data_IF_536814010433
#
_entry.id   IF_536814010433
#
_cell.length_a   1.000
_cell.length_b   1.000
_cell.length_c   1.000
_cell.angle_alpha   90.00
_cell.angle_beta   90.00
_cell.angle_gamma   90.00
#
_symmetry.space_group_name_H-M   'P 1'
#
loop_
_entity.id
_entity.type
_entity.pdbx_description
1 polymer ?
#
# COMPACT_ATOMS: atom_id res chain seq x y z
N UNK A 1 -6.48 -17.67 -0.18
CA UNK A 1 -5.73 -16.65 0.56
C UNK A 1 -6.05 -15.83 2.04
N UNK A 2 -6.03 -16.08 2.88
CA UNK A 2 -6.64 -15.49 4.07
C UNK A 2 -6.83 -13.91 4.03
N UNK A 3 -8.09 -13.56 4.79
CA UNK A 3 -8.11 -11.77 4.95
C UNK A 3 -6.67 -11.69 5.77
N UNK A 4 -5.85 -11.91 6.86
CA UNK A 4 -5.31 -11.44 7.54
C UNK A 4 -4.00 -10.82 6.47
N UNK A 5 -3.45 -12.28 4.97
CA UNK A 5 -2.79 -11.56 4.60
C UNK A 5 -3.10 -10.44 3.82
N UNK A 6 -4.09 -9.76 3.39
CA UNK A 6 -4.21 -8.62 2.45
C UNK A 6 -3.84 -7.50 3.27
N UNK A 7 -4.85 -7.59 4.64
CA UNK A 7 -4.28 -6.82 5.67
C UNK A 7 -2.91 -6.14 5.87
N UNK A 8 -2.15 -7.27 6.09
CA UNK A 8 -0.74 -6.92 6.45
C UNK A 8 -0.07 -6.07 5.11
N UNK A 9 -0.67 -6.38 3.94
CA UNK A 9 -0.17 -6.07 3.02
C UNK A 9 -0.29 -4.36 2.99
N UNK A 10 -1.65 -4.44 3.12
CA UNK A 10 -2.69 -2.83 2.95
C UNK A 10 -1.79 -2.12 4.17
N UNK A 11 -1.47 -2.76 5.17
CA UNK A 11 -0.42 -1.93 6.48
C UNK A 11 0.99 -1.95 5.73
N UNK A 12 1.82 -2.67 5.29
CA UNK A 12 3.00 -2.54 4.62
C UNK A 12 3.04 -1.85 2.93
N UNK A 13 1.86 -1.69 2.77
CA UNK A 13 2.13 0.08 1.67
C UNK A 13 1.79 0.92 1.93
N UNK A 14 0.63 1.03 3.51
CA UNK A 14 -0.19 2.40 3.83
C UNK A 14 1.54 2.84 4.00
N UNK A 15 1.82 1.94 4.99
CA UNK A 15 3.34 2.51 5.97
C UNK A 15 4.50 3.03 5.14
N UNK A 16 4.71 2.65 3.89
CA UNK A 16 5.58 3.28 3.18
C UNK A 16 5.25 4.10 2.86
N UNK A 17 3.90 4.23 1.90
CA UNK A 17 3.46 5.23 1.23
C UNK A 17 3.44 6.80 2.17
N UNK A 18 3.05 6.33 3.53
CA UNK A 18 2.98 7.35 4.42
C UNK A 18 4.53 8.15 4.84
N UNK A 19 5.23 7.36 4.86
CA UNK A 19 6.37 7.81 5.15
C UNK A 19 7.27 8.68 3.46
N UNK A 20 6.66 8.22 2.59
CA UNK A 20 6.98 8.98 1.41
C UNK A 20 6.68 10.03 1.26
N UNK A 21 5.64 10.31 1.54
CA UNK A 21 4.41 11.27 1.28
C UNK A 21 4.92 12.27 2.54
N UNK A 22 4.99 12.12 3.98
CA UNK A 22 5.66 13.19 4.65
C UNK A 22 6.92 13.76 4.51
N UNK A 23 7.91 12.64 3.95
CA UNK A 23 9.26 13.07 3.45
C UNK A 23 9.11 13.99 2.70
N UNK A 24 8.34 13.54 1.37
CA UNK A 24 8.20 14.62 0.40
C UNK A 24 7.44 16.17 0.47
N UNK A 25 7.04 15.87 1.71
CA UNK A 25 5.88 17.39 2.16
C UNK A 25 7.10 18.24 3.00
N UNK A 26 7.69 17.51 4.01
CA UNK A 26 8.68 17.67 4.63
C UNK A 26 9.88 18.58 4.11
N UNK A 27 10.50 18.05 2.66
CA UNK A 27 11.58 18.43 2.21
C UNK A 27 10.84 19.77 1.38
N UNK A 28 9.64 20.14 1.21
CA UNK A 28 9.12 21.36 0.39
C UNK A 28 8.92 22.42 1.34
N UNK A 29 9.29 21.97 2.82
CA UNK A 29 9.31 22.53 3.93
C UNK A 29 7.74 23.29 4.40
N UNK A 30 6.91 22.33 4.25
CA UNK A 30 5.85 22.47 5.21
C UNK A 30 6.01 21.92 6.49
N UNK A 31 5.18 22.01 7.45
CA UNK A 31 5.61 22.24 8.90
C UNK A 31 5.16 20.43 8.74
N UNK A 32 5.19 20.12 10.42
CA UNK A 32 5.49 18.54 10.16
C UNK A 32 4.18 18.02 10.62
N UNK A 33 3.30 19.01 11.03
CA UNK A 33 1.75 18.19 11.03
C UNK A 33 1.10 18.52 9.80
N UNK A 34 1.15 19.04 9.04
CA UNK A 34 0.83 19.21 7.66
C UNK A 34 0.96 18.13 6.53
N UNK A 35 2.61 17.72 6.79
CA UNK A 35 3.18 16.91 5.69
C UNK A 35 2.55 15.21 6.45
N UNK A 36 2.19 15.65 8.04
CA UNK A 36 1.63 14.11 8.14
C UNK A 36 0.28 14.18 7.84
N UNK A 37 -0.61 14.70 7.95
CA UNK A 37 -1.98 15.02 7.16
C UNK A 37 -2.54 14.90 5.86
N UNK A 38 -1.13 15.23 5.26
CA UNK A 38 -1.14 14.50 3.35
C UNK A 38 -1.03 13.01 3.58
N UNK A 39 0.14 12.42 4.74
CA UNK A 39 0.57 11.37 4.79
C UNK A 39 -1.06 10.48 5.05
N UNK A 40 -1.32 10.60 6.32
CA UNK A 40 -2.31 9.87 6.71
C UNK A 40 -3.93 10.11 5.92
N UNK A 41 -4.17 10.78 4.99
CA UNK A 41 -5.20 11.24 3.94
C UNK A 41 -4.82 10.47 3.13
N UNK A 42 -3.69 10.58 2.38
CA UNK A 42 -3.52 9.90 0.83
C UNK A 42 -2.47 8.32 1.04
N UNK A 43 -1.85 8.11 1.83
CA UNK A 43 -1.46 6.64 2.16
C UNK A 43 -2.92 5.58 1.91
N UNK A 44 -3.80 6.09 3.33
CA UNK A 44 -5.08 4.75 3.37
C UNK A 44 -5.53 4.70 1.40
N UNK A 45 -5.89 6.19 0.98
CA UNK A 45 -6.45 5.49 -0.46
C UNK A 45 -5.27 5.07 -1.71
N UNK A 46 -4.16 5.44 -1.11
CA UNK A 46 -3.00 4.42 -2.36
C UNK A 46 -3.40 2.80 -2.02
N UNK A 47 -3.06 2.59 -0.73
CA UNK A 47 -2.83 1.73 -0.75
C UNK A 47 -4.16 0.79 -0.55
N UNK A 48 -5.58 1.36 -0.45
CA UNK A 48 -7.23 0.52 -1.22
C UNK A 48 -6.62 0.26 -2.91
N UNK A 49 -6.27 1.57 -3.67
CA UNK A 49 -6.33 1.36 -5.15
C UNK A 49 -5.42 0.19 -5.25
N UNK A 50 -4.23 -0.21 -4.77
CA UNK A 50 -2.86 -0.89 -4.92
C UNK A 50 -3.63 -2.58 -4.31
N UNK A 51 -4.10 -2.45 -3.38
CA UNK A 51 -4.69 -4.00 -2.52
C UNK A 51 -5.88 -4.14 -3.44
N UNK A 52 -6.82 -3.20 -3.96
CA UNK A 52 -8.18 -3.43 -4.88
C UNK A 52 -7.15 -4.41 -6.43
N UNK A 53 -6.54 -3.42 -6.97
CA UNK A 53 -5.88 -4.11 -7.70
C UNK A 53 -5.48 -5.24 -7.94
N UNK A 54 -4.47 -5.45 -6.68
CA UNK A 54 -4.04 -7.02 -6.42
C UNK A 54 -5.18 -8.26 -6.40
N UNK A 55 -6.39 -7.57 -5.75
CA UNK A 55 -7.12 -8.90 -5.44
C UNK A 55 -8.22 -8.83 -6.76
N UNK A 56 -7.98 -8.00 -7.64
CA UNK A 56 -8.94 -8.04 -9.01
C UNK A 56 -7.86 -9.01 -9.97
N UNK A 57 -6.66 -9.01 -10.39
CA UNK A 57 -5.70 -9.38 -10.86
C UNK A 57 -5.81 -10.67 -10.18
N UNK A 58 -5.44 -10.66 -9.18
CA UNK A 58 -5.65 -12.60 -8.47
C UNK A 58 -6.82 -13.21 -8.83
N UNK A 59 -8.07 -12.80 -8.69
CA UNK A 59 -9.16 -13.05 -9.01
C UNK A 59 -9.26 -13.46 -10.96
N UNK A 60 -8.65 -12.89 -11.72
CA UNK A 60 -8.36 -13.38 -13.37
C UNK A 60 -7.50 -14.33 -13.74
N UNK A 61 -6.86 -14.83 -12.23
CA UNK A 61 -5.76 -15.59 -12.39
C UNK A 61 -4.47 -14.75 -13.25
N UNK A 62 -4.16 -13.49 -13.37
CA UNK A 62 -2.85 -13.13 -13.55
C UNK A 62 -2.03 -13.19 -12.47
N UNK A 63 -1.00 -14.04 -12.32
CA UNK A 63 0.18 -14.78 -11.25
C UNK A 63 1.03 -13.45 -11.83
N UNK A 64 1.33 -12.46 -10.67
CA UNK A 64 2.75 -11.89 -10.68
C UNK A 64 3.76 -13.07 -9.90
N UNK A 65 4.61 -13.10 -11.46
CA UNK A 65 6.12 -13.95 -10.64
C UNK A 65 6.90 -13.61 -9.85
N UNK A 66 6.77 -12.29 -10.00
CA UNK A 66 7.68 -11.31 -8.88
C UNK A 66 7.13 -11.23 -7.31
N UNK A 67 5.66 -11.53 -7.42
CA UNK A 67 4.87 -10.73 -6.41
C UNK A 67 4.76 -11.70 -5.26
N UNK A 68 5.05 -12.58 -5.22
CA UNK A 68 4.35 -13.86 -4.71
C UNK A 68 3.08 -13.91 -4.18
N UNK A 69 1.94 -13.49 -4.91
CA UNK A 69 0.91 -13.13 -4.55
C UNK A 69 -0.07 -14.44 -3.98
N UNK A 70 0.32 -15.44 -4.66
CA UNK A 70 -0.30 -16.99 -4.15
C UNK A 70 0.82 -17.90 -3.58
N UNK A 71 0.76 -18.47 -2.42
CA UNK A 71 1.41 -19.55 -1.94
C UNK A 71 1.83 -20.69 -3.13
N UNK A 72 3.12 -20.23 -3.37
CA UNK A 72 3.04 -21.53 -4.67
C UNK A 72 2.73 -22.95 -3.54
N UNK A 73 1.92 -23.49 -4.36
CA UNK A 73 1.21 -24.75 -4.16
C UNK A 73 3.13 -25.47 -4.81
N UNK A 74 3.30 -26.52 -3.81
CA UNK A 74 4.69 -27.08 -3.73
C UNK A 74 3.92 -28.50 -4.07
#
# INVERSE_FOLDING_TARGET
MGWAFWVRRFMGVGLGTLVILTLAQCIKGHDLAESLMHGVIWAPITAAVFVGGRIYQSRRGMHCAICRDTPETR
#
